data_IF_735390706782
#
_entry.id   IF_735390706782
#
_cell.length_a   1.000
_cell.length_b   1.000
_cell.length_c   1.000
_cell.angle_alpha   90.00
_cell.angle_beta   90.00
_cell.angle_gamma   90.00
#
_symmetry.space_group_name_H-M   'P 1'
#
loop_
_entity.id
_entity.type
_entity.pdbx_description
1 polymer ?
#
# COMPACT_ATOMS: atom_id res chain seq x y z
N UNK A 1 28.28 -3.91 -4.26
CA UNK A 1 27.34 -4.31 -3.58
C UNK A 1 27.44 -5.18 -5.34
N UNK A 2 27.50 -7.02 -5.18
CA UNK A 2 27.76 -7.62 -6.84
C UNK A 2 26.44 -8.49 -6.84
N UNK A 3 25.92 -8.43 -8.37
CA UNK A 3 24.81 -9.08 -8.64
C UNK A 3 24.35 -10.10 -8.03
N UNK A 4 25.35 -11.29 -7.56
CA UNK A 4 24.92 -12.03 -6.90
C UNK A 4 24.29 -12.16 -5.42
N UNK A 5 25.12 -10.85 -4.36
CA UNK A 5 24.22 -10.24 -3.61
C UNK A 5 22.73 -10.06 -3.66
N UNK A 6 22.99 -9.26 -4.30
CA UNK A 6 21.66 -8.89 -5.15
C UNK A 6 20.45 -9.60 -5.27
N UNK A 7 20.60 -10.75 -5.86
CA UNK A 7 19.89 -11.79 -5.92
C UNK A 7 19.32 -12.68 -4.80
N UNK A 8 20.41 -12.98 -4.13
CA UNK A 8 20.29 -13.44 -3.04
C UNK A 8 19.15 -12.55 -2.12
N UNK A 9 18.87 -11.46 -1.56
CA UNK A 9 18.56 -10.73 -1.01
C UNK A 9 17.35 -10.47 -1.12
N UNK A 10 16.13 -10.52 -0.17
CA UNK A 10 15.01 -10.92 -0.18
C UNK A 10 14.34 -9.23 0.47
N UNK A 11 15.23 -8.27 1.00
CA UNK A 11 15.59 -7.06 1.36
C UNK A 11 16.50 -6.32 1.12
N UNK A 12 16.60 -5.98 -0.62
CA UNK A 12 17.68 -5.18 -1.02
C UNK A 12 17.94 -3.65 -0.50
N UNK A 13 17.24 -3.09 0.01
CA UNK A 13 17.41 -1.39 0.32
C UNK A 13 17.87 -2.15 1.82
N UNK A 14 17.40 -2.88 2.85
CA UNK A 14 18.34 -3.04 3.82
C UNK A 14 19.84 -3.60 3.75
N UNK A 15 19.99 -4.95 3.18
CA UNK A 15 21.53 -5.25 2.35
C UNK A 15 22.13 -4.20 2.10
N UNK A 16 21.99 -3.36 1.10
CA UNK A 16 22.46 -1.86 0.85
C UNK A 16 22.86 -1.10 1.53
N UNK A 17 21.73 -0.88 2.75
CA UNK A 17 22.28 0.49 3.48
C UNK A 17 23.18 -0.16 4.57
N UNK A 18 23.63 -1.97 4.98
CA UNK A 18 23.98 -2.17 5.98
C UNK A 18 25.40 -2.47 5.35
N UNK A 19 25.96 -2.16 4.26
CA UNK A 19 26.84 -2.15 3.45
C UNK A 19 27.47 -0.76 3.41
N UNK A 20 26.93 0.52 3.16
CA UNK A 20 26.81 1.78 2.09
C UNK A 20 26.93 3.12 3.36
N UNK A 21 25.47 2.85 4.69
CA UNK A 21 25.10 3.87 5.16
C UNK A 21 25.86 3.47 7.01
N UNK A 22 26.16 2.17 6.88
CA UNK A 22 26.87 1.59 8.51
C UNK A 22 25.76 1.58 9.34
N UNK A 23 25.83 0.36 10.33
CA UNK A 23 24.70 -0.91 10.88
C UNK A 23 23.77 0.58 11.54
N UNK A 24 23.65 2.13 12.02
CA UNK A 24 22.73 2.91 12.77
C UNK A 24 21.77 3.00 11.62
N UNK A 25 22.75 3.76 10.18
CA UNK A 25 21.10 3.96 9.24
C UNK A 25 20.46 3.03 8.54
N UNK A 26 21.43 1.33 8.87
CA UNK A 26 20.86 0.02 8.06
C UNK A 26 19.60 0.11 9.14
N UNK A 27 19.21 -0.13 10.65
CA UNK A 27 18.18 0.00 11.72
C UNK A 27 17.30 1.21 11.24
N UNK A 28 17.44 2.49 10.85
CA UNK A 28 16.24 3.24 10.17
C UNK A 28 15.49 2.89 9.36
N UNK A 29 16.42 2.44 7.95
CA UNK A 29 15.81 2.05 6.62
C UNK A 29 14.52 1.28 6.34
N UNK A 30 14.81 0.06 7.29
CA UNK A 30 13.30 -0.84 7.44
C UNK A 30 12.27 -0.06 7.54
N UNK A 31 12.51 1.16 9.05
CA UNK A 31 11.35 1.72 8.88
C UNK A 31 10.42 2.62 8.65
N UNK A 32 11.50 3.22 7.45
CA UNK A 32 11.16 4.71 6.31
C UNK A 32 10.86 3.69 5.58
N UNK A 33 11.36 2.45 4.92
CA UNK A 33 10.49 1.69 3.59
C UNK A 33 8.95 1.47 4.09
N UNK A 34 8.93 0.84 5.36
CA UNK A 34 7.73 0.48 6.07
C UNK A 34 6.65 1.36 5.90
N UNK A 35 7.26 2.60 6.58
CA UNK A 35 6.08 3.84 6.27
C UNK A 35 5.74 4.42 4.95
N UNK A 36 6.53 4.15 4.29
CA UNK A 36 6.32 4.10 2.79
C UNK A 36 5.18 3.55 2.30
N UNK A 37 5.67 2.25 2.55
CA UNK A 37 4.99 0.94 1.91
C UNK A 37 3.21 1.57 2.55
N UNK A 38 2.98 1.53 3.78
CA UNK A 38 1.88 1.98 4.99
C UNK A 38 1.02 2.75 3.84
N UNK A 39 1.82 4.03 3.57
CA UNK A 39 1.37 5.40 2.83
C UNK A 39 0.87 4.77 1.52
N UNK A 40 1.29 4.35 0.65
CA UNK A 40 1.14 3.87 -0.50
C UNK A 40 0.16 2.94 -0.54
N UNK A 41 0.00 1.83 0.10
CA UNK A 41 -1.09 0.80 -0.04
C UNK A 41 -2.67 1.55 0.87
N UNK A 42 -2.61 3.04 2.05
CA UNK A 42 -3.52 3.40 2.21
C UNK A 42 -4.04 4.00 0.76
N UNK A 43 -3.38 4.78 0.28
CA UNK A 43 -3.23 5.72 -0.79
C UNK A 43 -4.16 5.04 -1.52
N UNK A 44 -3.67 3.69 -2.12
CA UNK A 44 -4.12 3.12 -3.20
C UNK A 44 -5.52 2.08 -2.72
N UNK A 45 -5.78 1.98 -1.72
CA UNK A 45 -7.21 1.60 -0.91
C UNK A 45 -8.50 2.58 -0.60
N UNK A 46 -7.78 3.82 -0.67
CA UNK A 46 -9.04 5.17 -0.47
C UNK A 46 -9.55 5.45 -2.54
N UNK A 47 -8.06 5.61 -3.33
CA UNK A 47 -8.71 5.77 -4.44
C UNK A 47 -8.75 4.96 -5.12
N UNK A 48 -8.90 3.37 -4.95
CA UNK A 48 -9.57 2.35 -6.31
C UNK A 48 -10.85 1.97 -5.79
N UNK A 49 -11.40 2.65 -3.93
CA UNK A 49 -12.71 2.83 -3.20
C UNK A 49 -13.33 3.49 -3.87
N UNK A 50 -13.20 4.90 -4.66
CA UNK A 50 -13.69 5.63 -5.35
C UNK A 50 -14.29 5.26 -6.61
N UNK A 51 -13.29 4.85 -6.89
CA UNK A 51 -13.82 4.00 -8.53
C UNK A 51 -14.62 3.00 -8.58
N UNK A 52 -14.71 2.17 -7.54
CA UNK A 52 -15.44 1.27 -7.46
C UNK A 52 -17.10 1.69 -7.09
N UNK A 53 -16.67 2.96 -6.35
CA UNK A 53 -18.46 3.82 -5.90
C UNK A 53 -18.53 3.98 -7.46
N UNK A 54 -18.02 4.69 -7.59
CA UNK A 54 -18.65 5.52 -9.39
C UNK A 54 -18.83 4.54 -9.97
N UNK A 55 -18.01 3.27 -10.30
CA UNK A 55 -18.09 2.06 -11.27
C UNK A 55 -19.44 1.28 -10.81
N UNK A 56 -19.95 1.17 -9.32
CA UNK A 56 -21.51 0.73 -9.28
C UNK A 56 -22.44 1.49 -9.42
N UNK A 57 -22.02 3.05 -9.30
CA UNK A 57 -23.49 4.23 -9.63
C UNK A 57 -23.85 3.92 -11.17
N UNK A 58 -22.84 3.72 -12.45
CA UNK A 58 -22.49 3.73 -13.37
C UNK A 58 -22.97 1.97 -13.73
N UNK A 59 -23.52 1.04 -12.91
CA UNK A 59 -24.08 -0.20 -13.52
C UNK A 59 -22.91 -1.37 -13.58
N UNK A 60 -21.54 -0.55 -13.76
CA UNK A 60 -20.05 -1.46 -13.88
C UNK A 60 -20.41 -2.61 -12.86
N UNK A 61 -20.94 -2.12 -11.95
CA UNK A 61 -20.38 -3.20 -10.67
C UNK A 61 -21.49 -2.67 -9.77
N UNK A 62 -22.11 -4.13 -9.03
CA UNK A 62 -23.24 -4.09 -8.21
C UNK A 62 -23.46 -3.24 -6.94
N UNK A 63 -24.73 -3.14 -7.03
CA UNK A 63 -24.89 -1.60 -6.31
C UNK A 63 -24.57 -1.30 -4.54
N UNK A 64 -24.27 -2.56 -4.07
CA UNK A 64 -23.79 -2.92 -2.74
C UNK A 64 -22.57 -1.83 -2.84
N UNK A 65 -21.31 -1.51 -3.72
CA UNK A 65 -20.20 -1.21 -3.71
C UNK A 65 -20.67 0.80 -4.09
N UNK A 66 -21.88 1.16 -3.71
CA UNK A 66 -22.29 2.47 -3.96
C UNK A 66 -22.42 2.71 -2.65
N UNK A 67 -22.51 1.79 -1.60
CA UNK A 67 -22.87 2.23 -0.29
C UNK A 67 -21.83 3.21 0.76
N UNK A 68 -22.97 3.86 1.14
CA UNK A 68 -21.91 5.14 2.19
C UNK A 68 -22.59 4.92 3.61
N UNK A 69 -21.41 4.48 4.73
CA UNK A 69 -21.69 4.26 6.21
C UNK A 69 -22.58 6.14 6.50
N UNK A 70 -23.87 5.56 7.11
CA UNK A 70 -23.98 7.41 7.56
C UNK A 70 -23.01 7.85 8.77
N UNK A 71 -22.57 6.74 9.58
CA UNK A 71 -22.28 8.02 11.07
C UNK A 71 -20.54 8.19 10.49
N UNK A 72 -20.07 7.78 8.99
CA UNK A 72 -18.68 8.03 9.66
C UNK A 72 -18.44 8.57 7.60
N UNK A 73 -19.57 8.47 6.86
CA UNK A 73 -19.42 9.02 5.34
C UNK A 73 -18.04 8.26 4.53
N UNK A 74 -18.10 6.98 5.12
CA UNK A 74 -17.14 6.32 4.29
C UNK A 74 -17.86 5.07 3.61
N UNK A 75 -16.92 5.11 2.43
CA UNK A 75 -17.58 3.73 1.05
C UNK A 75 -17.01 2.73 2.05
N UNK A 76 -17.98 2.03 2.91
CA UNK A 76 -17.22 0.97 3.68
C UNK A 76 -17.31 -0.66 2.53
N UNK A 77 -18.53 -0.70 2.39
CA UNK A 77 -18.50 -2.05 1.49
C UNK A 77 -17.47 -1.94 0.24
N UNK A 78 -17.39 -0.68 -0.32
CA UNK A 78 -16.16 -0.70 -1.58
C UNK A 78 -14.90 -1.33 -1.01
N UNK A 79 -14.35 -0.50 0.35
CA UNK A 79 -13.05 -0.39 0.67
C UNK A 79 -12.94 -1.92 1.12
N UNK A 80 -13.90 -2.35 1.82
CA UNK A 80 -13.95 -3.81 2.20
C UNK A 80 -13.76 -4.68 0.94
N UNK A 81 -14.68 -4.93 -0.10
CA UNK A 81 -14.79 -6.00 -0.84
C UNK A 81 -13.92 -6.01 -2.41
N UNK A 82 -13.59 -4.23 -2.50
CA UNK A 82 -12.65 -4.26 -3.48
C UNK A 82 -11.41 -4.76 -3.86
N UNK A 83 -10.71 -5.62 -2.60
CA UNK A 83 -9.14 -6.21 -2.82
C UNK A 83 -9.52 -8.28 -3.26
#
# INVERSE_FOLDING_TARGET
>A
MNKAVLLSSNAVAVTWGELVLGRIAAHALPILIGISALGSANGSLFSSARYCMVGAQYGYLPQIFSYIQKDRLTPLPSIVLQV
#
